data_IF_714653678004
#
_entry.id   IF_714653678004
#
_cell.length_a   1.000
_cell.length_b   1.000
_cell.length_c   1.000
_cell.angle_alpha   90.00
_cell.angle_beta   90.00
_cell.angle_gamma   90.00
#
_symmetry.space_group_name_H-M   'P 1'
#
loop_
_entity.id
_entity.type
_entity.pdbx_description
1 polymer ?
#
# COMPACT_ATOMS: atom_id res chain seq x y z
N UNK A 1 19.59 15.02 14.89
CA UNK A 1 20.58 15.07 13.62
C UNK A 1 20.93 13.90 13.64
N UNK A 2 20.10 12.68 13.62
CA UNK A 2 21.40 11.42 13.59
C UNK A 2 20.84 10.42 12.88
N UNK A 3 21.38 10.23 12.16
CA UNK A 3 20.73 9.04 10.84
C UNK A 3 21.62 7.54 11.56
N UNK A 4 20.98 6.65 12.11
CA UNK A 4 21.14 5.51 12.51
C UNK A 4 21.62 5.08 11.18
N UNK A 5 22.35 4.03 10.85
CA UNK A 5 22.64 2.96 9.92
C UNK A 5 22.05 1.97 10.25
N UNK A 6 21.21 1.22 10.54
CA UNK A 6 20.81 -0.07 10.92
C UNK A 6 21.62 -1.17 9.75
N UNK A 7 22.77 -1.67 9.90
CA UNK A 7 23.29 -2.54 9.37
C UNK A 7 22.41 -3.94 9.55
N UNK A 8 21.75 -4.71 8.48
CA UNK A 8 20.84 -6.18 9.09
C UNK A 8 22.07 -7.02 8.37
N UNK A 9 22.64 -8.01 9.54
CA UNK A 9 23.52 -8.80 9.41
C UNK A 9 22.75 -9.97 8.93
N UNK A 10 22.98 -10.48 7.77
CA UNK A 10 22.37 -10.92 7.36
C UNK A 10 23.02 -12.92 7.20
N UNK A 11 22.77 -13.72 8.93
CA UNK A 11 23.67 -14.64 8.95
C UNK A 11 23.10 -15.89 8.06
N UNK A 12 23.85 -16.67 7.08
CA UNK A 12 23.69 -17.46 5.82
C UNK A 12 24.00 -18.45 6.82
N UNK A 13 23.22 -19.35 7.24
CA UNK A 13 23.40 -21.09 7.72
C UNK A 13 23.69 -21.54 7.08
N UNK A 14 24.75 -22.14 6.52
CA UNK A 14 24.95 -23.20 5.97
C UNK A 14 24.99 -24.50 6.23
N UNK A 15 23.88 -24.99 6.21
CA UNK A 15 24.04 -26.65 6.78
C UNK A 15 24.78 -27.62 5.60
N UNK A 16 25.89 -28.01 6.59
CA UNK A 16 26.88 -29.00 6.16
C UNK A 16 26.44 -29.97 6.15
N UNK A 17 25.84 -31.19 5.55
CA UNK A 17 25.66 -32.84 5.31
C UNK A 17 26.73 -33.21 5.14
N UNK A 18 27.39 -33.71 6.38
CA UNK A 18 28.21 -34.57 6.54
C UNK A 18 28.10 -36.21 5.82
N UNK A 19 28.51 -36.14 5.25
CA UNK A 19 28.48 -37.55 4.41
C UNK A 19 29.36 -38.75 4.90
N UNK A 20 28.76 -39.61 6.13
CA UNK A 20 29.15 -40.63 6.45
C UNK A 20 29.91 -42.00 5.46
N UNK A 21 31.02 -41.78 4.83
CA UNK A 21 31.29 -43.48 4.37
C UNK A 21 31.23 -44.01 5.28
N UNK A 22 31.06 -45.09 5.14
CA UNK A 22 31.62 -46.90 5.40
C UNK A 22 31.79 -47.75 4.61
N UNK A 23 32.90 -48.32 4.48
CA UNK A 23 32.89 -49.30 3.28
C UNK A 23 32.61 -50.34 3.42
N UNK A 24 32.79 -51.40 3.22
CA UNK A 24 33.40 -52.48 3.48
C UNK A 24 32.74 -54.45 3.11
N UNK A 25 32.79 -54.77 2.31
CA UNK A 25 33.55 -56.16 2.22
C UNK A 25 32.01 -57.30 1.84
N UNK A 26 32.53 -57.61 0.52
CA UNK A 26 32.78 -58.89 -0.21
C UNK A 26 31.41 -59.75 0.32
N UNK A 27 31.13 -60.51 -0.55
CA UNK A 27 30.81 -62.18 -1.18
C UNK A 27 29.33 -62.16 -2.16
N UNK A 28 29.64 -62.24 -3.12
CA UNK A 28 29.31 -63.36 -4.43
C UNK A 28 27.76 -63.95 -4.44
N UNK A 29 27.28 -63.66 -5.79
CA UNK A 29 26.26 -64.47 -6.38
C UNK A 29 24.70 -64.04 -6.57
N UNK A 30 24.67 -63.97 -7.80
CA UNK A 30 22.54 -63.78 -7.71
C UNK A 30 22.32 -62.35 -8.92
N UNK A 31 23.10 -62.80 -9.85
CA UNK A 31 22.00 -61.99 -10.90
C UNK A 31 20.84 -62.34 -11.46
N UNK A 32 19.92 -60.97 -10.70
CA UNK A 32 18.45 -60.90 -11.25
C UNK A 32 18.93 -59.62 -11.79
N UNK A 33 18.79 -59.42 -13.01
CA UNK A 33 18.85 -57.64 -13.44
C UNK A 33 17.34 -57.38 -13.13
N UNK A 34 17.19 -56.03 -12.47
CA UNK A 34 16.08 -55.79 -11.75
C UNK A 34 16.73 -54.23 -11.72
N UNK A 35 17.51 -54.09 -12.40
CA UNK A 35 18.05 -52.29 -12.19
C UNK A 35 16.85 -51.00 -12.72
N UNK A 36 15.78 -51.36 -11.39
CA UNK A 36 14.48 -49.96 -11.77
C UNK A 36 15.71 -48.85 -11.33
N UNK A 37 15.86 -47.78 -12.34
CA UNK A 37 16.86 -46.84 -12.42
C UNK A 37 15.44 -45.89 -11.64
N UNK A 38 15.79 -45.97 -10.07
CA UNK A 38 15.10 -45.08 -9.49
C UNK A 38 15.34 -43.52 -9.98
N UNK A 39 14.09 -43.23 -10.85
CA UNK A 39 14.56 -41.60 -11.05
C UNK A 39 14.78 -40.72 -9.62
N UNK A 40 15.63 -40.33 -9.50
CA UNK A 40 15.84 -39.32 -8.65
C UNK A 40 15.26 -38.40 -8.60
N UNK A 41 14.13 -37.96 -7.93
CA UNK A 41 13.50 -36.90 -7.62
C UNK A 41 14.32 -35.25 -7.79
N UNK A 42 13.78 -34.64 -8.80
CA UNK A 42 14.67 -32.98 -8.94
C UNK A 42 13.72 -32.01 -8.43
N UNK A 43 13.94 -31.01 -7.76
CA UNK A 43 13.57 -29.96 -7.81
C UNK A 43 12.88 -28.86 -8.58
N UNK A 44 11.38 -28.60 -7.61
CA UNK A 44 11.12 -27.88 -8.88
C UNK A 44 11.62 -26.92 -9.02
N UNK A 45 10.74 -26.32 -10.47
CA UNK A 45 11.30 -24.78 -11.03
C UNK A 45 10.69 -23.81 -11.48
N UNK A 46 10.64 -22.71 -10.55
CA UNK A 46 9.77 -21.08 -10.67
C UNK A 46 10.56 -21.24 -12.09
N UNK A 47 9.94 -20.35 -12.65
CA UNK A 47 10.29 -20.14 -14.27
C UNK A 47 9.99 -18.63 -14.41
N UNK A 48 9.54 -17.82 -13.32
CA UNK A 48 9.37 -16.58 -13.33
C UNK A 48 9.85 -15.68 -12.41
N UNK A 49 10.99 -15.87 -11.64
CA UNK A 49 11.70 -15.67 -10.23
C UNK A 49 12.50 -14.31 -11.30
N UNK A 50 12.65 -13.40 -9.32
CA UNK A 50 12.80 -12.04 -9.54
C UNK A 50 12.37 -11.01 -10.16
N UNK A 51 10.75 -11.27 -9.85
CA UNK A 51 10.24 -9.98 -10.86
C UNK A 51 10.05 -8.58 -10.17
N UNK A 52 9.89 -7.39 -10.64
CA UNK A 52 9.42 -6.46 -10.46
C UNK A 52 8.26 -6.00 -11.17
N UNK A 53 6.92 -6.45 -9.97
CA UNK A 53 6.22 -6.41 -10.64
C UNK A 53 4.82 -4.41 -10.47
N UNK A 54 4.53 -4.49 -11.24
CA UNK A 54 3.34 -2.93 -11.17
C UNK A 54 1.96 -3.57 -10.99
N UNK A 55 1.70 -3.03 -10.07
CA UNK A 55 0.30 -3.50 -9.56
C UNK A 55 -0.55 -1.51 -9.73
N UNK A 56 -1.76 -1.40 -10.16
CA UNK A 56 -2.51 0.18 -9.84
C UNK A 56 -2.88 -0.36 -8.58
N UNK A 57 -3.34 0.60 -7.71
CA UNK A 57 -4.18 0.76 -6.49
C UNK A 57 -5.95 -0.07 -7.03
N UNK A 58 -6.46 0.13 -5.71
CA UNK A 58 -7.37 -0.33 -6.14
C UNK A 58 -8.02 -1.45 -6.62
N UNK A 59 -7.31 -2.48 -7.16
CA UNK A 59 -7.25 -3.81 -6.95
C UNK A 59 -6.81 -5.06 -6.44
N UNK A 60 -7.21 -6.05 -6.17
CA UNK A 60 -6.17 -7.06 -5.23
C UNK A 60 -5.66 -8.31 -6.42
N UNK A 61 -5.72 -8.04 -7.12
CA UNK A 61 -4.95 -8.90 -8.53
C UNK A 61 -3.31 -8.43 -7.65
N UNK A 62 -2.81 -9.16 -7.54
CA UNK A 62 -0.91 -9.43 -8.15
C UNK A 62 -0.46 -9.45 -8.90
N UNK A 63 -0.13 -11.20 -9.31
CA UNK A 63 0.68 -11.58 -10.45
C UNK A 63 0.51 -13.49 -9.82
N UNK A 64 1.34 -14.03 -10.77
CA UNK A 64 0.76 -15.31 -10.47
C UNK A 64 2.38 -15.93 -10.34
N UNK A 65 2.59 -16.95 -9.45
CA UNK A 65 4.04 -17.55 -9.52
C UNK A 65 3.87 -19.11 -10.60
N UNK A 66 4.80 -19.14 -11.18
CA UNK A 66 4.58 -20.23 -12.54
C UNK A 66 6.26 -20.86 -12.33
N UNK A 67 5.66 -22.26 -12.04
CA UNK A 67 6.78 -23.28 -11.77
C UNK A 67 6.27 -24.58 -12.53
N UNK A 68 7.77 -25.29 -12.58
CA UNK A 68 7.76 -26.68 -13.50
C UNK A 68 8.64 -27.38 -12.93
N UNK A 69 7.88 -28.98 -13.05
CA UNK A 69 9.10 -29.96 -12.17
C UNK A 69 9.09 -30.88 -13.34
N UNK A 70 10.32 -31.48 -13.36
CA UNK A 70 10.61 -32.57 -14.50
C UNK A 70 10.33 -33.69 -14.34
N UNK A 71 9.92 -33.80 -13.00
CA UNK A 71 9.32 -35.28 -12.52
C UNK A 71 7.72 -35.66 -12.85
N UNK A 72 7.25 -34.47 -12.82
CA UNK A 72 5.85 -34.09 -13.06
C UNK A 72 4.97 -34.30 -11.34
N UNK A 73 5.42 -33.92 -10.48
CA UNK A 73 4.86 -34.16 -9.16
C UNK A 73 3.97 -33.17 -9.24
N UNK A 74 3.36 -32.64 -7.86
CA UNK A 74 2.15 -32.18 -7.94
C UNK A 74 2.93 -31.11 -6.55
N UNK A 75 2.78 -30.04 -7.35
CA UNK A 75 3.63 -28.86 -6.90
C UNK A 75 2.35 -27.80 -5.56
N UNK A 76 3.02 -27.38 -4.80
CA UNK A 76 2.49 -26.45 -3.40
C UNK A 76 3.09 -25.57 -3.53
N UNK A 77 2.75 -24.23 -3.16
CA UNK A 77 3.03 -22.82 -3.25
C UNK A 77 3.02 -22.37 -2.44
N UNK A 78 3.70 -21.31 -1.75
CA UNK A 78 3.44 -20.80 -0.30
C UNK A 78 4.48 -19.53 -0.82
N UNK A 79 3.98 -18.62 0.24
CA UNK A 79 4.62 -17.13 0.62
C UNK A 79 5.11 -16.91 1.38
N UNK A 80 6.19 -16.06 1.79
CA UNK A 80 6.81 -15.50 3.06
C UNK A 80 7.55 -14.26 2.36
N UNK A 81 8.50 -13.44 3.69
CA UNK A 81 8.82 -12.31 3.13
C UNK A 81 8.27 -11.11 4.19
N UNK A 82 8.73 -10.11 4.38
CA UNK A 82 8.39 -9.30 5.15
C UNK A 82 6.85 -8.52 5.37
N UNK A 83 6.09 -8.69 3.95
CA UNK A 83 4.57 -8.09 3.63
C UNK A 83 3.85 -9.45 3.45
N UNK A 84 4.60 -10.69 3.65
CA UNK A 84 3.61 -11.62 3.14
C UNK A 84 2.01 -11.69 3.65
N UNK A 85 2.27 -11.24 5.02
CA UNK A 85 0.68 -11.02 5.46
C UNK A 85 -0.27 -10.17 4.93
N UNK A 86 0.13 -9.12 4.35
CA UNK A 86 -0.96 -8.77 3.40
C UNK A 86 -1.57 -9.60 2.17
N UNK A 87 -0.99 -10.65 1.38
CA UNK A 87 -1.08 -11.47 0.77
C UNK A 87 -2.14 -12.78 0.75
N UNK A 88 -2.42 -12.90 0.10
CA UNK A 88 -3.15 -14.84 -0.02
C UNK A 88 -2.04 -15.14 -1.33
N UNK A 89 -2.08 -16.77 -1.31
CA UNK A 89 -1.82 -17.67 -2.48
C UNK A 89 -2.42 -18.51 -2.54
N UNK A 90 -2.84 -18.62 -4.19
CA UNK A 90 -3.53 -19.77 -4.32
C UNK A 90 -3.03 -21.51 -4.25
N UNK A 91 -3.37 -22.29 -4.65
CA UNK A 91 -2.96 -24.05 -5.04
C UNK A 91 -2.20 -23.94 -6.04
N UNK A 92 -2.70 -22.75 -7.30
CA UNK A 92 -2.38 -22.62 -8.59
C UNK A 92 -1.21 -21.44 -8.27
N UNK A 93 -0.71 -20.92 -7.74
CA UNK A 93 0.20 -20.02 -7.37
C UNK A 93 0.01 -18.51 -7.75
N UNK A 94 -1.53 -18.17 -7.68
CA UNK A 94 -2.08 -16.56 -8.02
C UNK A 94 -1.65 -16.04 -6.53
N UNK A 95 -1.50 -15.07 -6.62
CA UNK A 95 -1.60 -14.18 -5.38
C UNK A 95 -1.99 -13.14 -5.24
N UNK A 96 -2.57 -12.33 -4.25
CA UNK A 96 -3.93 -11.44 -4.30
C UNK A 96 -3.34 -10.47 -2.96
N UNK A 97 -3.68 -9.31 -2.73
CA UNK A 97 -3.51 -8.77 -2.53
C UNK A 97 -5.14 -8.97 -0.89
N UNK A 98 -4.99 -9.11 0.53
CA UNK A 98 -6.21 -9.52 1.34
C UNK A 98 -6.94 -8.19 0.84
N UNK A 99 -6.65 -6.98 1.37
CA UNK A 99 -7.43 -5.92 0.92
C UNK A 99 -6.64 -5.43 -0.32
N UNK A 100 -7.35 -4.45 -1.37
CA UNK A 100 -7.06 -3.46 -2.37
C UNK A 100 -6.14 -2.50 -1.83
N UNK A 101 -4.91 -1.84 -2.44
CA UNK A 101 -3.56 -1.38 -1.54
C UNK A 101 -4.52 0.33 -1.71
N UNK A 102 -4.35 1.06 -1.51
CA UNK A 102 -4.25 2.60 -1.32
C UNK A 102 -3.01 3.13 -1.55
N UNK A 103 -3.07 3.83 -2.72
CA UNK A 103 -1.01 4.26 -2.87
C UNK A 103 -0.97 5.49 -1.86
N UNK A 104 -1.83 6.09 -1.86
CA UNK A 104 -1.94 7.29 -0.10
C UNK A 104 -1.86 7.29 0.73
N UNK A 105 -2.43 5.89 1.41
CA UNK A 105 -2.25 4.80 2.80
C UNK A 105 -1.50 3.69 2.42
N UNK A 106 -0.29 4.10 2.26
CA UNK A 106 0.74 2.82 1.94
C UNK A 106 0.65 2.00 3.33
N UNK A 107 0.37 -0.33 3.31
CA UNK A 107 0.56 -0.59 4.57
C UNK A 107 1.16 -1.52 4.89
N UNK A 108 2.42 -1.48 3.36
CA UNK A 108 3.73 -1.95 3.66
C UNK A 108 4.52 -1.70 5.28
N UNK A 109 5.40 -2.38 5.64
CA UNK A 109 6.14 -2.37 6.75
C UNK A 109 7.28 -1.06 6.76
N UNK A 110 7.48 -0.24 5.43
CA UNK A 110 8.29 0.84 5.47
C UNK A 110 7.40 2.14 4.63
N UNK A 111 6.24 1.66 4.39
CA UNK A 111 5.30 3.22 3.61
C UNK A 111 5.72 3.56 2.64
N UNK A 112 6.45 2.93 1.53
CA UNK A 112 6.76 2.72 0.25
C UNK A 112 5.92 2.76 -0.70
N UNK A 113 5.32 2.01 -0.90
CA UNK A 113 4.25 1.36 -1.62
C UNK A 113 5.10 -0.06 -2.52
N UNK A 114 5.97 -0.34 -1.59
CA UNK A 114 7.09 -1.60 -2.37
C UNK A 114 7.06 -2.67 -1.40
N UNK A 115 5.93 -3.84 -1.66
CA UNK A 115 5.66 -4.72 -0.92
C UNK A 115 6.34 -6.02 -1.42
N UNK A 116 7.69 -6.55 -0.32
CA UNK A 116 8.65 -7.72 -1.17
C UNK A 116 8.23 -8.93 -0.09
N UNK A 117 8.04 -9.84 -1.46
CA UNK A 117 8.04 -11.15 -1.39
C UNK A 117 8.76 -12.86 -1.56
N UNK A 118 8.61 -13.26 -0.80
CA UNK A 118 9.53 -14.92 -0.85
C UNK A 118 8.35 -15.68 -1.67
N UNK A 119 8.58 -15.94 -2.71
CA UNK A 119 7.28 -17.48 -3.20
C UNK A 119 8.56 -18.37 -3.34
N UNK A 120 7.80 -20.12 -2.49
CA UNK A 120 8.55 -20.77 -2.60
C UNK A 120 7.55 -22.31 -2.83
N UNK A 121 8.02 -22.72 -4.10
CA UNK A 121 7.29 -24.24 -4.55
C UNK A 121 8.07 -24.92 -3.95
N UNK A 122 7.17 -26.23 -3.74
CA UNK A 122 7.82 -27.64 -3.42
C UNK A 122 6.72 -28.64 -3.84
N UNK A 123 7.46 -29.56 -4.02
CA UNK A 123 7.15 -31.17 -5.00
C UNK A 123 6.51 -32.10 -3.46
N UNK A 124 6.62 -31.62 -2.30
CA UNK A 124 6.83 -32.30 -1.30
C UNK A 124 7.76 -33.01 -0.53
N UNK A 125 8.87 -32.90 -1.44
CA UNK A 125 10.19 -33.65 -1.03
C UNK A 125 11.37 -32.43 -1.07
N UNK A 126 11.55 -32.04 -2.14
CA UNK A 126 12.60 -30.63 -2.88
C UNK A 126 11.85 -29.29 -2.94
N UNK A 127 12.30 -28.10 -2.81
CA UNK A 127 11.74 -27.02 -3.10
C UNK A 127 12.61 -26.08 -3.69
N UNK A 128 12.17 -25.17 -4.61
CA UNK A 128 12.78 -23.90 -4.94
C UNK A 128 12.13 -22.48 -4.20
N UNK A 129 12.63 -21.34 -4.46
CA UNK A 129 12.22 -20.26 -3.54
C UNK A 129 12.60 -18.71 -4.82
N UNK A 130 11.79 -17.42 -4.84
CA UNK A 130 11.91 -16.66 -5.75
C UNK A 130 11.63 -15.78 -5.05
N UNK A 131 12.56 -14.74 -5.35
CA UNK A 131 11.85 -12.95 -4.58
C UNK A 131 11.70 -12.85 -5.89
N UNK A 132 9.95 -12.03 -5.27
CA UNK A 132 9.22 -11.22 -5.65
C UNK A 132 9.16 -10.11 -5.38
N UNK A 133 9.41 -8.24 -5.37
CA UNK A 133 8.84 -7.17 -5.83
C UNK A 133 7.51 -6.72 -6.28
N UNK A 134 6.33 -5.79 -5.44
CA UNK A 134 5.40 -5.56 -5.84
C UNK A 134 5.36 -3.95 -5.66
N UNK A 135 5.06 -2.77 -6.57
CA UNK A 135 5.08 -1.71 -6.26
C UNK A 135 3.65 -1.43 -6.67
N UNK A 136 2.92 -0.67 -5.95
CA UNK A 136 1.85 -0.06 -6.24
C UNK A 136 2.08 1.13 -7.22
N UNK A 137 1.39 1.52 -7.81
CA UNK A 137 1.37 2.66 -8.49
C UNK A 137 -0.41 3.19 -8.60
N UNK A 138 0.09 4.58 -7.99
CA UNK A 138 -1.15 5.61 -8.37
C UNK A 138 -1.86 5.77 -9.24
N UNK A 139 -3.30 5.31 -9.19
CA UNK A 139 -4.94 5.88 -9.84
C UNK A 139 -4.97 7.19 -9.44
N UNK A 140 -4.74 8.20 -10.00
CA UNK A 140 -4.86 9.43 -9.56
C UNK A 140 -6.53 10.04 -10.14
N UNK A 141 -7.60 8.65 -10.37
CA UNK A 141 -8.59 9.33 -10.83
C UNK A 141 -9.76 9.36 -9.18
N UNK A 142 -8.76 8.47 -8.10
CA UNK A 142 -9.58 8.68 -7.04
C UNK A 142 -8.56 9.61 -5.47
N UNK A 143 -7.43 10.42 -6.49
CA UNK A 143 -7.41 11.14 -5.40
C UNK A 143 -7.71 12.47 -5.42
N UNK A 144 -7.54 12.79 -3.93
CA UNK A 144 -8.87 14.12 -3.37
C UNK A 144 -7.38 15.30 -3.80
N UNK A 145 -7.82 15.94 -4.72
CA UNK A 145 -6.92 17.40 -5.20
C UNK A 145 -7.76 18.33 -4.27
N UNK A 146 -6.78 18.80 -3.11
CA UNK A 146 -7.38 19.95 -2.24
C UNK A 146 -7.24 21.31 -2.93
N UNK A 147 -8.19 21.75 -2.98
CA UNK A 147 -8.01 23.64 -3.11
C UNK A 147 -7.80 24.58 -1.66
N UNK A 148 -6.81 25.19 -1.50
CA UNK A 148 -6.63 26.09 -0.75
C UNK A 148 -7.19 27.50 -0.93
N UNK A 149 -7.69 28.20 0.01
CA UNK A 149 -8.91 28.83 -0.11
C UNK A 149 -8.03 29.86 1.15
N UNK A 150 -7.63 31.23 0.77
CA UNK A 150 -7.29 31.76 1.98
C UNK A 150 -7.83 33.63 1.38
N UNK A 151 -7.83 34.56 2.88
CA UNK A 151 -8.59 35.37 2.38
C UNK A 151 -8.40 36.30 3.52
N UNK A 152 -9.15 37.35 3.65
CA UNK A 152 -9.26 38.23 4.54
C UNK A 152 -11.21 38.69 4.55
N UNK A 153 -11.58 38.49 6.21
CA UNK A 153 -13.26 38.96 6.25
C UNK A 153 -13.60 40.60 6.34
N UNK A 154 -13.83 40.94 5.37
CA UNK A 154 -13.85 42.62 5.86
C UNK A 154 -15.89 43.54 5.09
N UNK A 155 -15.97 44.03 6.57
CA UNK A 155 -17.02 44.73 6.38
C UNK A 155 -16.89 45.89 7.03
N UNK A 156 -16.51 46.93 5.82
CA UNK A 156 -15.70 48.32 6.51
C UNK A 156 -14.73 48.52 7.60
N UNK A 157 -14.54 46.97 8.14
CA UNK A 157 -13.39 47.00 9.42
C UNK A 157 -13.20 44.99 8.73
N UNK A 158 -12.09 44.68 9.52
CA UNK A 158 -11.75 43.22 9.75
C UNK A 158 -12.89 42.77 10.85
N UNK A 159 -13.25 41.49 10.50
CA UNK A 159 -14.45 40.86 10.91
C UNK A 159 -13.52 39.20 11.66
N UNK A 160 -13.96 39.50 12.96
CA UNK A 160 -12.94 38.51 13.79
C UNK A 160 -14.04 37.33 14.29
N UNK A 161 -13.49 36.16 14.18
CA UNK A 161 -14.97 34.91 14.40
C UNK A 161 -16.00 34.48 13.11
N UNK A 162 -15.71 35.05 12.46
CA UNK A 162 -17.03 35.19 11.03
C UNK A 162 -16.29 33.37 11.08
N UNK A 163 -17.60 32.43 10.22
CA UNK A 163 -17.81 31.23 9.86
C UNK A 163 -17.57 31.22 8.55
N UNK A 164 -16.43 30.90 7.68
CA UNK A 164 -15.96 31.06 6.67
C UNK A 164 -16.50 29.63 5.73
N UNK A 165 -17.07 29.35 5.14
CA UNK A 165 -17.62 28.00 3.75
C UNK A 165 -17.68 28.80 2.36
N UNK A 166 -17.38 27.55 2.10
CA UNK A 166 -18.01 27.45 0.39
C UNK A 166 -19.76 26.56 0.31
N UNK A 167 -20.80 27.75 0.40
CA UNK A 167 -22.00 27.47 0.51
C UNK A 167 -22.57 26.49 -1.15
N UNK A 168 -22.60 25.17 -0.61
CA UNK A 168 -22.62 24.43 -1.54
C UNK A 168 -24.39 24.28 -2.48
N UNK A 169 -25.33 24.74 -1.51
CA UNK A 169 -26.43 24.65 -1.34
C UNK A 169 -27.00 26.52 -1.60
N UNK A 170 -27.37 27.01 -2.24
CA UNK A 170 -27.49 28.21 -2.51
C UNK A 170 -28.83 28.87 -1.27
N UNK A 171 -28.59 30.14 -0.58
CA UNK A 171 -29.27 30.39 0.58
C UNK A 171 -29.57 29.27 1.52
N UNK A 172 -28.53 28.35 1.61
CA UNK A 172 -28.31 27.68 3.19
C UNK A 172 -27.38 28.16 3.73
N UNK A 173 -26.57 28.77 3.34
CA UNK A 173 -25.22 29.53 3.94
C UNK A 173 -24.38 28.30 4.41
N UNK A 174 -23.88 28.41 5.51
CA UNK A 174 -22.52 27.68 6.11
C UNK A 174 -22.90 26.64 7.35
N UNK A 175 -24.37 26.51 7.30
CA UNK A 175 -25.03 25.43 8.29
C UNK A 175 -25.33 24.18 7.48
N UNK A 176 -25.05 23.56 6.44
CA UNK A 176 -24.67 22.61 5.33
C UNK A 176 -23.42 22.60 4.77
N UNK A 177 -22.90 23.40 4.94
CA UNK A 177 -21.20 23.12 4.12
C UNK A 177 -20.23 21.74 4.69
N UNK A 178 -20.00 21.13 3.86
CA UNK A 178 -18.72 20.32 4.16
C UNK A 178 -17.67 20.73 4.97
N UNK A 179 -17.20 21.56 4.74
CA UNK A 179 -16.11 22.36 5.47
C UNK A 179 -16.18 24.10 5.57
N UNK A 180 -16.01 24.31 6.77
CA UNK A 180 -15.82 25.70 7.21
C UNK A 180 -14.54 25.92 8.02
N UNK A 181 -14.28 27.20 7.78
CA UNK A 181 -13.40 27.32 9.05
C UNK A 181 -13.62 29.02 9.78
N UNK A 182 -13.23 29.52 10.93
CA UNK A 182 -13.25 30.89 11.05
C UNK A 182 -12.44 31.61 11.19
N UNK A 183 -12.56 32.86 10.43
CA UNK A 183 -11.64 34.22 10.73
C UNK A 183 -11.06 34.71 11.90
N UNK A 184 -9.95 34.48 11.72
CA UNK A 184 -9.10 35.11 12.71
C UNK A 184 -9.27 36.67 13.18
N UNK A 185 -8.27 37.48 14.44
CA UNK A 185 -8.64 38.61 15.09
C UNK A 185 -8.32 39.53 13.80
N UNK A 186 -7.36 39.48 13.22
CA UNK A 186 -7.24 40.45 11.99
C UNK A 186 -8.34 40.17 10.67
N UNK A 187 -9.21 39.14 10.45
CA UNK A 187 -10.03 39.16 9.95
C UNK A 187 -9.68 37.90 8.75
N UNK A 188 -8.04 37.92 9.12
CA UNK A 188 -7.74 36.02 7.86
C UNK A 188 -8.39 35.48 7.76
N UNK A 189 -8.55 34.14 6.66
CA UNK A 189 -8.82 32.69 7.06
C UNK A 189 -7.77 31.82 6.07
N UNK A 190 -7.86 30.84 6.67
CA UNK A 190 -7.56 29.88 5.42
C UNK A 190 -8.45 28.32 5.73
N UNK A 191 -8.45 27.89 4.28
CA UNK A 191 -9.01 26.16 4.88
C UNK A 191 -8.71 25.45 3.28
N UNK A 192 -8.92 24.31 3.36
CA UNK A 192 -8.85 23.40 2.21
C UNK A 192 -9.77 22.79 2.05
N UNK A 193 -10.34 22.81 0.81
CA UNK A 193 -11.73 21.71 0.46
C UNK A 193 -10.99 20.69 -0.48
N UNK A 194 -11.93 19.95 -1.30
CA UNK A 194 -11.74 19.01 -2.38
C UNK A 194 -12.17 19.93 -3.49
N UNK A 195 -11.62 19.53 -4.55
CA UNK A 195 -11.68 20.42 -5.87
C UNK A 195 -13.13 20.10 -6.51
N UNK A 196 -13.84 18.72 -6.03
CA UNK A 196 -15.33 18.41 -6.47
C UNK A 196 -16.35 19.57 -5.37
N UNK A 197 -15.62 20.22 -5.13
CA UNK A 197 -16.58 20.97 -3.89
C UNK A 197 -16.86 22.06 -4.82
N UNK A 198 -18.09 22.58 -4.91
CA UNK A 198 -18.66 23.66 -6.21
C UNK A 198 -19.84 24.91 -5.21
N UNK A 199 -19.23 25.70 -5.26
CA UNK A 199 -20.41 26.69 -4.78
C UNK A 199 -19.70 28.18 -4.63
N UNK A 200 -20.50 29.25 -3.38
CA UNK A 200 -20.09 30.52 -3.41
C UNK A 200 -19.24 30.18 -2.33
N UNK A 201 -17.71 30.85 -2.42
CA UNK A 201 -17.56 31.01 -1.25
C UNK A 201 -17.83 32.53 -0.05
N UNK A 202 -18.21 32.07 1.01
CA UNK A 202 -19.48 33.14 1.57
C UNK A 202 -18.63 32.94 3.34
N UNK A 203 -18.96 34.32 3.97
CA UNK A 203 -18.86 34.73 5.33
C UNK A 203 -20.16 34.90 6.19
N UNK A 204 -19.72 33.93 7.32
CA UNK A 204 -21.59 34.43 8.31
C UNK A 204 -20.92 34.81 9.24
N UNK A 205 -21.63 35.56 10.41
CA UNK A 205 -21.52 36.08 11.41
C UNK A 205 -20.18 36.80 12.03
N UNK A 206 -19.66 36.57 13.26
CA UNK A 206 -18.35 37.37 13.63
C UNK A 206 -18.36 38.55 14.28
N UNK A 207 -17.56 39.21 14.70
CA UNK A 207 -17.77 40.50 15.23
C UNK A 207 -16.56 41.41 14.91
N UNK A 208 -17.39 42.67 14.58
CA UNK A 208 -16.11 43.84 14.55
C UNK A 208 -15.49 44.51 15.87
N UNK A 209 -14.33 44.51 16.02
CA UNK A 209 -13.77 44.67 17.19
C UNK A 209 -13.47 46.41 17.34
N UNK A 210 -13.51 46.85 16.14
CA UNK A 210 -13.69 48.39 16.27
C UNK A 210 -14.73 49.41 16.27
N UNK A 211 -15.90 48.54 15.85
CA UNK A 211 -16.92 48.94 16.35
C UNK A 211 -17.97 48.65 17.13
N UNK A 212 -17.40 47.36 17.90
CA UNK A 212 -18.19 46.62 19.05
C UNK A 212 -19.46 46.04 18.42
N UNK A 213 -19.64 45.91 17.50
CA UNK A 213 -20.63 45.21 16.81
C UNK A 213 -20.32 43.87 16.16
N UNK A 214 -21.53 42.92 16.72
CA UNK A 214 -21.85 41.42 16.20
C UNK A 214 -22.34 41.34 14.84
N UNK A 215 -22.21 41.30 14.21
CA UNK A 215 -22.93 41.03 12.88
C UNK A 215 -24.22 39.59 12.92
N UNK A 216 -25.27 39.59 12.71
CA UNK A 216 -26.12 38.62 12.68
C UNK A 216 -25.94 37.59 11.88
N UNK A 217 -26.10 36.68 11.64
CA UNK A 217 -25.96 35.15 10.55
C UNK A 217 -26.55 35.84 9.25
N UNK A 218 -25.96 36.73 8.93
CA UNK A 218 -26.22 37.25 6.98
C UNK A 218 -24.89 36.48 5.93
N UNK A 219 -25.21 35.84 5.35
CA UNK A 219 -24.67 35.32 4.14
C UNK A 219 -24.20 36.59 3.44
N UNK A 220 -22.81 36.46 3.44
CA UNK A 220 -21.98 37.54 2.61
C UNK A 220 -21.02 36.83 1.99
N UNK A 221 -21.30 37.09 0.13
CA UNK A 221 -20.58 36.27 -0.18
C UNK A 221 -19.15 36.91 -0.27
N UNK A 222 -18.10 36.11 -0.25
CA UNK A 222 -16.81 36.90 -0.78
C UNK A 222 -16.40 36.87 -2.02
N UNK A 223 -15.53 38.11 -2.34
CA UNK A 223 -14.45 38.38 -3.34
C UNK A 223 -13.61 38.00 -3.55
N UNK A 224 -12.87 36.86 -4.32
CA UNK A 224 -11.36 36.52 -4.22
C UNK A 224 -10.98 36.97 -5.84
#
# INVERSE_FOLDING_TARGET
MNKFNKVLSVTLSIFLIAACGGGGGGGGGGETSGGGYGSSNSAPTITNTSMNISVQENQTGAFTVTASDSDGDALTFSISGTDSALFNITTAGVITFKTAPDFEVPTDGDVDNVYVLVAQVSDGSLSASGNFTVTVTNDTSDDVTTSGYDGTVINGSYVQGATVCIEEVAGEGCSTATVTTTSALDGTFTFEVDSTVTGALIAEGGFNPNTNYTFPDEVKTLKY
#
